data_IF_451947574754
#
_entry.id   IF_451947574754
#
_cell.length_a   1.000
_cell.length_b   1.000
_cell.length_c   1.000
_cell.angle_alpha   90.00
_cell.angle_beta   90.00
_cell.angle_gamma   90.00
#
_symmetry.space_group_name_H-M   'P 1'
#
loop_
_entity.id
_entity.type
_entity.pdbx_description
1 polymer ?
#
# COMPACT_ATOMS: atom_id res chain seq x y z
N UNK A 1 -4.68 8.65 20.48
CA UNK A 1 -5.52 8.43 18.98
C UNK A 1 -6.15 7.23 18.55
N UNK A 2 -7.40 6.78 18.58
CA UNK A 2 -7.82 5.67 18.01
C UNK A 2 -7.26 5.64 16.61
N UNK A 3 -6.96 4.12 16.18
CA UNK A 3 -6.60 3.94 14.71
C UNK A 3 -7.78 2.97 14.54
N UNK A 4 -7.54 2.81 13.33
CA UNK A 4 -8.36 1.08 12.69
C UNK A 4 -7.55 0.45 11.80
N UNK A 5 -7.10 -0.47 11.80
CA UNK A 5 -6.30 -1.49 10.67
C UNK A 5 -7.06 -2.12 9.27
N UNK A 6 -6.90 -2.07 8.37
CA UNK A 6 -7.06 -2.37 7.35
C UNK A 6 -6.16 -3.23 6.08
N UNK A 7 -6.29 -4.46 5.75
CA UNK A 7 -6.10 -5.66 5.09
C UNK A 7 -6.94 -5.54 4.12
N UNK A 8 -6.77 -4.58 2.80
CA UNK A 8 -7.70 -4.70 1.65
C UNK A 8 -7.34 -6.03 1.33
N UNK A 9 -8.69 -6.49 -0.19
CA UNK A 9 -8.38 -7.61 -0.62
C UNK A 9 -7.18 -6.72 -1.92
N UNK A 10 -6.33 -8.10 -2.32
CA UNK A 10 -5.65 -7.79 -3.99
C UNK A 10 -4.22 -7.14 -3.57
N UNK A 11 -4.22 -7.21 -2.12
CA UNK A 11 -2.40 -6.83 -1.43
C UNK A 11 -2.22 -8.52 -0.79
N UNK A 12 -0.67 -8.60 -1.02
CA UNK A 12 -0.25 -9.58 -0.62
C UNK A 12 -0.91 -9.80 1.60
N UNK A 13 -0.92 -11.17 1.98
CA UNK A 13 -1.39 -11.35 3.09
C UNK A 13 -0.07 -10.68 3.82
N UNK A 14 0.08 -9.34 5.00
CA UNK A 14 0.87 -9.27 5.80
C UNK A 14 1.15 -9.74 6.60
N UNK A 15 2.54 -9.87 7.32
CA UNK A 15 3.09 -10.52 8.44
C UNK A 15 3.76 -9.70 9.63
N UNK A 16 3.10 -9.56 10.62
CA UNK A 16 3.69 -8.56 11.74
C UNK A 16 2.98 -6.68 11.55
N UNK A 17 2.42 -6.70 10.74
CA UNK A 17 1.97 -5.20 10.57
C UNK A 17 0.64 -5.33 9.46
N UNK A 18 -0.17 -4.23 9.32
CA UNK A 18 -1.11 -4.33 8.34
C UNK A 18 -1.03 -3.00 7.38
N UNK A 19 -1.62 -3.16 5.82
CA UNK A 19 -1.32 -1.94 5.05
C UNK A 19 -1.64 -1.01 5.33
N UNK A 20 -2.70 -0.48 5.94
CA UNK A 20 -2.94 0.45 6.39
C UNK A 20 -3.54 0.78 7.62
N UNK A 21 -3.30 1.60 8.13
CA UNK A 21 -3.76 2.48 9.42
C UNK A 21 -4.27 3.81 9.58
N UNK A 22 -5.46 4.06 9.36
CA UNK A 22 -6.65 4.87 9.56
C UNK A 22 -6.80 5.70 10.59
N UNK A 23 -6.52 6.87 10.70
CA UNK A 23 -6.50 7.85 12.35
C UNK A 23 -8.04 8.22 12.27
N UNK A 24 -8.97 8.08 13.67
CA UNK A 24 -10.15 7.78 13.49
C UNK A 24 -10.08 9.42 13.34
N UNK A 25 -9.55 10.43 13.97
CA UNK A 25 -9.78 11.86 14.40
C UNK A 25 -9.18 12.55 13.07
N UNK A 26 -9.36 12.29 11.69
CA UNK A 26 -9.02 13.46 10.66
C UNK A 26 -8.86 12.49 9.77
N UNK A 27 -8.02 13.12 8.76
CA UNK A 27 -7.76 12.05 7.52
C UNK A 27 -7.09 11.90 6.64
N UNK A 28 -5.81 11.49 7.60
CA UNK A 28 -4.48 10.95 7.72
C UNK A 28 -4.36 9.31 7.37
N UNK A 29 -4.23 8.98 6.45
CA UNK A 29 -3.81 7.28 6.88
C UNK A 29 -2.79 7.15 6.68
N UNK A 30 -2.09 6.15 7.25
CA UNK A 30 -0.19 5.68 7.25
C UNK A 30 -0.36 4.48 6.46
N UNK A 31 0.58 4.35 5.38
CA UNK A 31 0.48 3.05 4.76
C UNK A 31 1.71 2.46 4.65
N UNK A 32 1.87 1.59 4.94
CA UNK A 32 3.17 0.45 5.10
C UNK A 32 3.98 0.33 3.63
N UNK A 33 5.02 0.12 3.87
CA UNK A 33 5.68 0.37 2.56
C UNK A 33 5.30 -0.80 1.54
N UNK A 34 4.86 -0.50 0.69
CA UNK A 34 4.36 -1.67 -0.68
C UNK A 34 5.58 -1.93 -1.55
N UNK A 35 5.64 -3.28 -1.49
CA UNK A 35 6.93 -3.92 -2.23
C UNK A 35 5.77 -4.55 -3.78
N UNK A 36 7.01 -5.18 -4.73
CA UNK A 36 6.34 -5.69 -6.26
C UNK A 36 6.43 -6.61 -5.93
N UNK A 37 5.02 -7.25 -5.07
CA UNK A 37 4.03 -8.29 -4.70
C UNK A 37 2.47 -8.32 -5.27
N UNK A 38 2.45 -9.67 -6.03
CA UNK A 38 0.91 -9.85 -5.93
C UNK A 38 -0.30 -10.14 -5.03
N UNK A 39 -1.27 -10.54 -5.35
CA UNK A 39 -1.97 -10.72 -3.78
C UNK A 39 -1.58 -11.89 -3.38
N UNK A 40 -0.52 -13.05 -4.00
CA UNK A 40 -0.27 -14.27 -3.90
C UNK A 40 0.95 -14.13 -2.62
N UNK A 41 1.91 -12.88 -2.94
CA UNK A 41 2.75 -12.48 -2.06
C UNK A 41 4.18 -12.91 -3.22
N UNK A 42 3.99 -13.31 -4.80
CA UNK A 42 5.28 -13.83 -5.78
C UNK A 42 5.53 -12.14 -5.93
N UNK A 43 6.85 -12.01 -6.56
CA UNK A 43 7.59 -11.23 -6.90
C UNK A 43 7.42 -10.65 -8.16
N UNK A 44 6.79 -10.10 -8.91
CA UNK A 44 5.82 -9.16 -9.95
C UNK A 44 7.31 -8.56 -11.00
N UNK A 45 7.95 -8.73 -11.94
CA UNK A 45 8.51 -8.12 -12.49
C UNK A 45 10.26 -8.46 -11.82
N UNK A 46 10.71 -9.55 -11.79
CA UNK A 46 12.18 -10.16 -11.41
C UNK A 46 12.96 -9.67 -12.65
N UNK A 47 14.19 -8.67 -11.80
CA UNK A 47 14.92 -8.17 -13.10
C UNK A 47 14.62 -6.83 -13.63
N UNK A 48 13.53 -6.32 -13.55
CA UNK A 48 12.37 -5.22 -14.29
C UNK A 48 12.46 -4.18 -13.63
N UNK A 49 12.97 -3.29 -13.69
CA UNK A 49 12.41 -2.11 -12.78
C UNK A 49 11.26 -1.34 -12.69
N UNK A 50 10.66 -1.32 -13.98
CA UNK A 50 9.53 -0.05 -14.69
C UNK A 50 8.76 -1.70 -14.54
N UNK A 51 8.69 -2.95 -14.23
CA UNK A 51 7.54 -3.67 -13.99
C UNK A 51 7.02 -3.67 -12.55
N UNK A 52 8.40 -3.86 -11.63
CA UNK A 52 8.55 -3.85 -10.59
C UNK A 52 7.81 -2.18 -9.64
N UNK A 53 8.16 -1.63 -10.21
CA UNK A 53 7.74 0.21 -9.47
C UNK A 53 6.12 0.43 -10.51
N UNK A 54 5.63 -0.61 -11.37
CA UNK A 54 3.90 -0.41 -11.83
C UNK A 54 3.25 -1.01 -10.96
N UNK A 55 4.11 -2.39 -10.52
CA UNK A 55 3.21 -3.21 -9.25
C UNK A 55 2.96 -2.47 -7.83
N UNK A 56 4.29 -2.10 -7.70
CA UNK A 56 4.38 -1.36 -6.30
C UNK A 56 2.86 -0.51 -6.48
N UNK A 57 2.86 0.63 -7.81
CA UNK A 57 2.70 1.65 -7.41
C UNK A 57 0.85 1.37 -7.75
N UNK A 58 0.73 -0.16 -8.02
CA UNK A 58 -0.99 -0.55 -8.05
C UNK A 58 -1.53 -1.15 -6.64
N UNK A 59 -0.07 -1.61 -5.82
CA UNK A 59 -0.77 -1.83 -4.83
C UNK A 59 -0.51 -0.56 -3.52
N UNK A 60 0.17 0.46 -4.00
CA UNK A 60 -0.35 1.68 -3.24
C UNK A 60 -1.79 2.15 -3.40
N UNK A 61 -2.55 2.02 -4.91
CA UNK A 61 -3.53 2.60 -5.17
C UNK A 61 -4.77 1.93 -4.36
N UNK A 62 -4.78 0.56 -4.62
CA UNK A 62 -5.22 -0.09 -3.60
C UNK A 62 -5.28 -0.28 -1.79
N UNK A 63 -4.05 0.26 -1.54
CA UNK A 63 -3.73 0.36 0.21
C UNK A 63 -4.76 1.81 0.10
N UNK A 64 -4.75 2.55 -0.60
CA UNK A 64 -5.13 3.97 -0.55
C UNK A 64 -6.50 4.03 -0.56
N UNK A 65 -7.44 3.23 -1.76
CA UNK A 65 -8.88 3.29 -1.77
C UNK A 65 -9.36 2.17 -0.73
N UNK A 66 -8.66 1.38 0.01
CA UNK A 66 -9.70 0.70 1.12
C UNK A 66 -9.75 1.72 2.30
N UNK A 67 -9.34 2.81 2.25
CA UNK A 67 -9.44 3.68 3.29
C UNK A 67 -10.22 4.89 2.45
N UNK A 68 -10.94 4.93 1.37
CA UNK A 68 -11.84 5.98 0.52
C UNK A 68 -10.66 7.04 0.26
N UNK A 69 -9.63 6.90 -0.16
CA UNK A 69 -8.60 8.14 -0.85
C UNK A 69 -8.54 7.65 -2.17
N UNK A 70 -7.25 8.75 -2.70
CA UNK A 70 -7.23 7.90 -4.47
C UNK A 70 -5.75 8.74 -4.29
N UNK A 71 -4.82 8.17 -5.98
CA UNK A 71 -3.77 8.83 -6.04
C UNK A 71 -3.41 10.14 -5.80
N UNK A 72 -4.51 11.17 -6.10
CA UNK A 72 -4.51 12.47 -5.83
C UNK A 72 -4.52 12.86 -4.73
N UNK A 73 -4.34 12.00 -3.48
CA UNK A 73 -4.57 12.29 -2.04
C UNK A 73 -3.09 12.08 -1.77
N UNK A 74 -1.86 11.70 -2.06
CA UNK A 74 -0.59 11.38 -1.91
C UNK A 74 -0.07 12.86 -1.60
N UNK A 75 -0.27 13.10 0.02
CA UNK A 75 1.10 13.97 0.14
C UNK A 75 2.66 13.94 0.46
N UNK A 76 2.73 12.63 0.45
CA UNK A 76 4.18 12.75 0.43
C UNK A 76 4.44 10.95 0.02
N UNK A 77 5.62 10.87 -0.48
CA UNK A 77 6.35 9.43 -0.77
C UNK A 77 7.58 9.13 -0.48
N UNK A 78 7.66 8.33 0.30
CA UNK A 78 9.35 7.55 0.73
C UNK A 78 9.42 6.66 -0.36
N UNK A 79 10.09 6.75 -1.23
CA UNK A 79 10.91 5.80 -2.24
C UNK A 79 11.99 5.10 -1.70
N UNK A 80 12.15 3.56 -1.82
CA UNK A 80 13.39 3.17 -1.90
C UNK A 80 13.92 2.06 -3.26
N UNK A 81 15.06 2.37 -3.70
CA UNK A 81 15.35 1.60 -4.94
C UNK A 81 16.54 0.73 -4.71
#
# INVERSE_FOLDING_TARGET
MPFELLNPEGLESPVGYAHVAKITGGKIIHVAGQAPFDANGEVVGRGDLVAQFSQVMQNLKTAVEAAGGRANDYAVLTIYI
#
